data_IF_142301379270
#
_entry.id   IF_142301379270
#
_cell.length_a   1.000
_cell.length_b   1.000
_cell.length_c   1.000
_cell.angle_alpha   90.00
_cell.angle_beta   90.00
_cell.angle_gamma   90.00
#
_symmetry.space_group_name_H-M   'P 1'
#
loop_
_entity.id
_entity.type
_entity.pdbx_description
1 polymer ?
#
# COMPACT_ATOMS: atom_id res chain seq x y z
N UNK A 1 -4.42 -12.60 16.06
CA UNK A 1 -3.25 -12.34 15.19
C UNK A 1 -3.91 -12.64 13.56
N UNK A 2 -4.12 -11.94 12.58
CA UNK A 2 -4.54 -12.11 10.97
C UNK A 2 -3.33 -13.26 10.78
N UNK A 3 -3.77 -14.54 10.13
CA UNK A 3 -3.06 -15.10 9.92
C UNK A 3 -2.95 -15.17 7.74
N UNK A 4 -1.70 -15.10 7.34
CA UNK A 4 -2.08 -15.35 5.28
C UNK A 4 -1.45 -16.83 5.59
N UNK A 5 -2.14 -17.08 4.29
CA UNK A 5 -1.70 -18.04 3.27
C UNK A 5 -0.85 -18.26 2.74
N UNK A 6 -0.08 -18.97 2.63
CA UNK A 6 1.29 -18.93 1.25
C UNK A 6 0.77 -19.55 0.29
N UNK A 7 0.80 -18.47 -0.50
CA UNK A 7 0.80 -18.73 -1.84
C UNK A 7 -0.80 -17.87 -2.25
N UNK A 8 -1.77 -17.58 -1.46
CA UNK A 8 -2.60 -17.00 -1.67
C UNK A 8 -2.64 -15.06 -2.16
N UNK A 9 -3.11 -14.39 -2.93
CA UNK A 9 -3.38 -13.37 -3.41
C UNK A 9 -4.01 -12.09 -2.51
N UNK A 10 -3.59 -11.02 -1.81
CA UNK A 10 -4.13 -10.53 -0.94
C UNK A 10 -3.50 -9.01 -1.96
N UNK A 11 -5.37 -8.38 -2.06
CA UNK A 11 -5.49 -7.02 -2.77
C UNK A 11 -4.87 -6.18 -2.31
N UNK A 12 -4.12 -5.23 -2.39
CA UNK A 12 -3.47 -3.99 -1.76
C UNK A 12 -3.53 -2.67 -2.34
N UNK A 13 -3.65 -1.82 -1.20
CA UNK A 13 -2.55 -0.84 -1.79
C UNK A 13 -1.53 -0.45 -1.81
N UNK A 14 -0.71 0.15 -2.57
CA UNK A 14 0.88 0.43 -2.61
C UNK A 14 1.47 1.51 -2.18
N UNK A 15 2.34 2.26 -1.45
CA UNK A 15 2.99 3.65 -1.50
C UNK A 15 4.58 3.01 -1.87
N UNK A 16 4.95 3.93 -2.77
CA UNK A 16 6.26 3.61 -2.90
C UNK A 16 6.93 5.10 -2.79
N UNK A 17 7.89 5.05 -1.86
CA UNK A 17 7.78 5.87 -1.51
C UNK A 17 10.05 6.30 -1.09
N UNK A 18 10.37 7.68 -0.79
CA UNK A 18 12.07 7.69 -0.64
C UNK A 18 11.74 8.18 1.04
N UNK A 19 12.30 7.86 1.26
CA UNK A 19 12.54 8.22 2.87
C UNK A 19 14.08 9.20 3.13
N UNK A 20 13.49 10.22 3.38
CA UNK A 20 14.60 11.15 3.39
C UNK A 20 15.49 11.56 4.47
N UNK A 21 15.00 10.77 5.83
CA UNK A 21 15.68 10.72 6.60
C UNK A 21 16.54 9.79 7.24
N UNK A 22 16.93 9.19 6.26
CA UNK A 22 17.93 8.16 6.23
C UNK A 22 19.10 8.42 4.99
N UNK A 23 20.45 8.99 5.28
CA UNK A 23 21.19 9.97 4.16
C UNK A 23 21.12 9.11 2.52
N UNK A 24 20.70 7.96 2.80
CA UNK A 24 20.35 7.40 1.11
C UNK A 24 18.90 7.61 0.91
N UNK A 25 19.11 7.64 -0.64
CA UNK A 25 17.84 7.45 -1.51
C UNK A 25 17.44 6.15 -1.87
N UNK A 26 17.29 5.52 -0.41
CA UNK A 26 16.45 4.34 -0.10
C UNK A 26 14.77 4.71 -0.42
N UNK A 27 14.62 3.80 -1.34
CA UNK A 27 13.33 4.02 -1.56
C UNK A 27 12.59 2.96 -0.77
N UNK A 28 11.03 3.20 -0.32
CA UNK A 28 10.27 2.32 0.62
C UNK A 28 9.43 1.65 -0.28
N UNK A 29 8.66 0.40 0.12
CA UNK A 29 7.25 0.17 -0.67
C UNK A 29 6.72 -0.23 0.87
N UNK A 30 5.35 0.49 0.76
CA UNK A 30 4.73 -0.35 1.95
C UNK A 30 3.60 -0.64 1.57
N UNK A 31 2.91 -2.17 1.69
CA UNK A 31 1.52 -2.31 1.26
C UNK A 31 0.83 -2.49 2.45
N UNK A 32 -0.50 -1.94 1.86
CA UNK A 32 -2.00 -1.84 3.19
C UNK A 32 -2.67 -2.70 2.27
N UNK A 33 -2.60 -3.93 3.04
CA UNK A 33 -3.62 -5.10 2.57
C UNK A 33 -5.13 -4.65 2.84
N UNK A 34 -5.87 -4.98 1.70
CA UNK A 34 -6.98 -4.45 1.76
C UNK A 34 -8.37 -5.65 2.08
N UNK A 35 -9.17 -5.14 2.93
CA UNK A 35 -10.50 -5.74 3.73
C UNK A 35 -10.05 -6.93 4.09
N UNK A 36 -9.04 -6.58 4.68
CA UNK A 36 -8.31 -8.32 5.42
C UNK A 36 -7.27 -7.99 6.70
N UNK A 37 -7.20 -8.60 7.50
CA UNK A 37 -5.83 -8.79 8.45
C UNK A 37 -4.95 -9.73 8.16
N UNK A 38 -3.51 -9.06 7.64
CA UNK A 38 -2.62 -10.22 7.28
C UNK A 38 -1.69 -9.89 7.97
N UNK A 39 -0.95 -10.74 8.90
CA UNK A 39 0.37 -10.56 9.66
C UNK A 39 1.67 -11.04 8.83
N UNK A 40 1.66 -10.21 7.85
CA UNK A 40 3.26 -10.63 6.97
C UNK A 40 4.86 -10.38 7.55
N UNK A 41 4.98 -10.29 8.81
CA UNK A 41 6.03 -10.10 9.83
C UNK A 41 7.06 -11.66 9.48
N UNK A 42 8.08 -10.94 8.82
CA UNK A 42 8.85 -12.48 8.79
C UNK A 42 8.83 -13.24 7.58
N UNK A 43 7.52 -12.99 6.83
CA UNK A 43 7.59 -13.70 5.29
C UNK A 43 8.03 -12.74 3.85
N UNK A 44 8.39 -13.73 3.27
CA UNK A 44 8.66 -13.40 2.06
C UNK A 44 7.55 -13.40 0.78
N UNK A 45 7.15 -11.78 0.57
CA UNK A 45 5.72 -11.30 -0.04
C UNK A 45 6.30 -11.17 -1.82
N UNK A 46 5.76 -11.16 -2.53
CA UNK A 46 6.09 -10.65 -3.82
C UNK A 46 4.73 -9.36 -3.80
N UNK A 47 5.45 -8.65 -4.60
CA UNK A 47 4.22 -7.79 -4.85
C UNK A 47 4.24 -6.90 -6.77
N UNK A 48 2.57 -7.76 -7.30
CA UNK A 48 2.74 -7.17 -8.80
C UNK A 48 1.82 -5.94 -8.76
N UNK A 49 2.39 -5.10 -8.87
CA UNK A 49 1.87 -3.86 -9.48
C UNK A 49 1.21 -3.64 -10.90
N UNK A 50 -0.34 -3.90 -10.53
CA UNK A 50 -1.32 -3.15 -11.69
C UNK A 50 -1.79 -2.47 -12.15
N UNK A 51 -2.03 -1.59 -11.38
CA UNK A 51 -2.04 0.34 -11.55
C UNK A 51 -1.46 1.02 -11.12
N UNK A 52 -1.08 2.13 -11.34
CA UNK A 52 -0.68 3.47 -10.66
C UNK A 52 -2.08 4.50 -10.20
N UNK A 53 -2.24 4.91 -9.53
CA UNK A 53 -3.13 5.53 -8.99
C UNK A 53 -2.45 7.42 -8.77
N UNK A 54 -1.45 7.62 -8.21
CA UNK A 54 -0.72 9.02 -8.01
C UNK A 54 0.45 9.18 -7.68
N UNK A 55 1.13 10.09 -7.81
CA UNK A 55 2.61 9.91 -7.47
C UNK A 55 2.15 11.22 -5.93
N UNK A 56 3.54 10.80 -5.48
CA UNK A 56 3.81 11.63 -4.11
C UNK A 56 2.89 12.90 -4.01
N UNK A 57 2.54 13.08 -2.98
CA UNK A 57 1.85 14.35 -2.44
C UNK A 57 2.24 15.00 -1.33
N UNK A 58 2.47 16.11 -0.96
CA UNK A 58 2.48 16.71 0.13
C UNK A 58 1.23 17.28 1.13
N UNK A 59 0.76 16.60 2.13
CA UNK A 59 -0.23 17.06 2.91
C UNK A 59 -0.34 18.40 3.54
N UNK A 60 -1.10 19.67 4.09
CA UNK A 60 -1.17 20.39 4.82
C UNK A 60 -1.36 19.73 6.23
N UNK A 61 -2.02 19.20 6.47
CA UNK A 61 -2.44 18.44 7.86
C UNK A 61 -2.59 16.92 7.70
N UNK A 62 -2.94 16.17 8.98
CA UNK A 62 -3.34 14.53 9.00
C UNK A 62 -4.28 14.47 8.29
N UNK A 63 -5.39 15.73 8.72
CA UNK A 63 -6.87 14.77 8.02
C UNK A 63 -7.07 14.81 6.58
N UNK A 64 -6.00 15.65 5.72
CA UNK A 64 -5.85 15.94 3.83
C UNK A 64 -5.64 14.31 3.93
N UNK A 65 -4.41 14.15 4.59
CA UNK A 65 -3.91 12.71 4.28
C UNK A 65 -4.43 11.50 4.55
N UNK A 66 -5.44 11.66 5.74
CA UNK A 66 -6.42 10.49 5.83
C UNK A 66 -7.89 10.61 4.74
N UNK A 67 -7.95 11.71 4.03
CA UNK A 67 -8.90 11.35 2.88
C UNK A 67 -8.81 11.00 1.99
N UNK A 68 -7.29 11.43 1.70
CA UNK A 68 -6.53 10.96 0.39
C UNK A 68 -6.30 9.26 0.45
N UNK A 69 -5.84 8.63 1.41
CA UNK A 69 -5.43 7.73 2.15
C UNK A 69 -6.84 6.61 1.67
N UNK A 70 -8.05 6.87 2.33
CA UNK A 70 -9.65 6.83 1.43
C UNK A 70 -9.86 6.33 0.28
N UNK A 71 -9.41 7.29 -0.02
CA UNK A 71 -10.26 7.84 -1.91
C UNK A 71 -9.09 6.71 -2.80
N UNK A 72 -7.80 6.58 -2.12
CA UNK A 72 -6.97 5.47 -2.89
C UNK A 72 -6.82 4.35 -2.42
N UNK A 73 -7.56 3.64 -1.18
CA UNK A 73 -8.21 2.64 -0.86
C UNK A 73 -9.41 2.04 -1.77
N UNK A 74 -10.12 2.99 -2.11
CA UNK A 74 -11.43 2.92 -2.72
C UNK A 74 -11.54 2.61 -4.13
N UNK A 75 -10.42 3.70 -4.53
CA UNK A 75 -9.70 3.51 -5.89
C UNK A 75 -8.98 2.28 -6.12
N UNK A 76 -8.39 1.81 -5.41
CA UNK A 76 -7.54 0.43 -5.47
C UNK A 76 -8.51 -0.48 -5.86
N UNK A 77 -9.40 -0.91 -4.92
CA UNK A 77 -10.61 -1.92 -4.80
C UNK A 77 -11.18 -1.94 -6.22
N UNK A 78 -11.56 -0.52 -7.16
CA UNK A 78 -12.50 -0.79 -8.03
C UNK A 78 -11.27 -0.57 -8.95
N UNK A 79 -10.31 -0.45 -8.87
CA UNK A 79 -9.63 -1.13 -10.39
C UNK A 79 -8.92 -2.81 -10.18
N UNK A 80 -8.77 -3.39 -8.63
CA UNK A 80 -8.87 -4.93 -8.86
C UNK A 80 -9.89 -5.78 -9.01
N UNK A 81 -11.10 -4.91 -8.44
CA UNK A 81 -12.52 -5.82 -8.67
C UNK A 81 -12.55 -5.85 -10.61
N UNK A 82 -12.01 -5.12 -11.17
CA UNK A 82 -11.56 -5.76 -12.21
C UNK A 82 -10.70 -6.35 -13.26
N UNK A 83 -9.70 -6.86 -12.71
CA UNK A 83 -9.03 -7.70 -12.81
C UNK A 83 -9.44 -8.81 -12.44
#
# INVERSE_FOLDING_TARGET
MGTVIPGERYEAAVSVGTNPTFSGRTRTVEAFVLDTNADLYGQHVAVDFVARIRGMEKFESVEDLVVAMEADTERARSILAAH
#
